data_IF_131687299875
#
_entry.id   IF_131687299875
#
_cell.length_a   1.000
_cell.length_b   1.000
_cell.length_c   1.000
_cell.angle_alpha   90.00
_cell.angle_beta   90.00
_cell.angle_gamma   90.00
#
_symmetry.space_group_name_H-M   'P 1'
#
loop_
_entity.id
_entity.type
_entity.pdbx_description
1 polymer ?
#
# COMPACT_ATOMS: atom_id res chain seq x y z
N UNK A 1 20.18 -28.75 12.60
CA UNK A 1 18.64 -28.27 12.95
C UNK A 1 18.21 -28.62 11.25
N UNK A 2 17.71 -28.84 10.53
CA UNK A 2 17.32 -29.01 8.87
C UNK A 2 16.03 -28.64 8.88
N UNK A 3 16.15 -27.55 7.89
CA UNK A 3 15.49 -26.76 7.28
C UNK A 3 14.54 -26.83 6.66
N UNK A 4 13.67 -27.12 7.15
CA UNK A 4 12.21 -27.36 6.31
C UNK A 4 11.74 -26.85 5.64
N UNK A 5 12.33 -25.96 4.39
CA UNK A 5 11.92 -24.96 3.71
C UNK A 5 10.40 -25.57 2.77
N UNK A 6 9.23 -24.74 3.04
CA UNK A 6 8.02 -25.43 2.50
C UNK A 6 7.86 -25.50 0.94
N UNK A 7 7.84 -26.35 0.37
CA UNK A 7 8.25 -26.10 -1.27
C UNK A 7 7.39 -24.83 -2.08
N UNK A 8 6.64 -24.13 -0.70
CA UNK A 8 5.90 -22.82 -1.33
C UNK A 8 6.48 -21.85 -1.06
N UNK A 9 7.49 -21.75 -0.19
CA UNK A 9 7.80 -20.66 0.42
C UNK A 9 9.02 -20.12 -0.44
N UNK A 10 9.86 -21.24 -1.12
CA UNK A 10 11.35 -20.59 -2.01
C UNK A 10 10.11 -20.28 -3.84
N UNK A 11 9.29 -20.63 -4.11
CA UNK A 11 8.25 -19.75 -5.03
C UNK A 11 7.66 -18.53 -4.83
N UNK A 12 7.60 -18.51 -3.31
CA UNK A 12 7.00 -17.22 -2.87
C UNK A 12 8.33 -16.09 -2.54
N UNK A 13 9.48 -16.61 -2.32
CA UNK A 13 10.69 -15.98 -2.67
C UNK A 13 10.97 -15.20 -3.95
N UNK A 14 10.32 -16.27 -5.02
CA UNK A 14 11.13 -16.13 -5.88
C UNK A 14 10.02 -15.04 -6.90
N UNK A 15 8.35 -14.93 -6.40
CA UNK A 15 7.94 -13.75 -7.07
C UNK A 15 8.40 -12.60 -6.16
N UNK A 16 8.52 -13.03 -4.61
CA UNK A 16 8.75 -11.11 -4.21
C UNK A 16 10.26 -10.62 -5.10
N UNK A 17 11.27 -11.46 -5.23
CA UNK A 17 12.37 -10.84 -5.91
C UNK A 17 11.67 -10.43 -7.09
N UNK A 18 11.42 -11.34 -7.91
CA UNK A 18 10.77 -10.38 -9.19
C UNK A 18 9.77 -8.95 -8.80
N UNK A 19 9.38 -8.95 -8.08
CA UNK A 19 8.45 -8.24 -7.59
C UNK A 19 9.65 -6.60 -7.55
N UNK A 20 10.60 -6.99 -6.61
CA UNK A 20 11.33 -6.05 -5.80
C UNK A 20 12.02 -5.52 -7.10
N UNK A 21 12.57 -6.43 -7.88
CA UNK A 21 13.45 -6.13 -9.32
C UNK A 21 12.58 -5.17 -10.37
N UNK A 22 11.24 -5.42 -10.44
CA UNK A 22 10.68 -4.54 -11.24
C UNK A 22 10.24 -3.43 -10.72
N UNK A 23 10.25 -2.99 -9.39
CA UNK A 23 9.96 -1.78 -8.39
C UNK A 23 11.31 -0.62 -8.82
N UNK A 24 12.72 -1.09 -8.42
CA UNK A 24 13.65 -0.51 -9.05
C UNK A 24 13.15 0.41 -10.70
N UNK A 25 13.15 -0.31 -11.26
CA UNK A 25 12.78 -0.16 -12.99
C UNK A 25 11.52 0.85 -12.73
N UNK A 26 10.86 0.66 -12.44
CA UNK A 26 9.57 1.51 -12.06
C UNK A 26 9.68 2.94 -11.46
N UNK A 27 10.67 2.55 -10.22
CA UNK A 27 11.06 4.09 -9.09
C UNK A 27 12.07 4.90 -10.23
N UNK A 28 13.04 4.10 -10.77
CA UNK A 28 14.25 4.73 -11.90
C UNK A 28 13.45 6.04 -12.83
N UNK A 29 12.37 5.43 -13.61
CA UNK A 29 11.26 5.69 -14.28
C UNK A 29 10.30 6.63 -13.63
N UNK A 30 10.09 6.79 -12.43
CA UNK A 30 9.52 7.54 -12.26
C UNK A 30 10.76 9.43 -11.55
N UNK A 31 11.64 8.52 -10.97
CA UNK A 31 12.89 9.61 -10.82
C UNK A 31 13.04 10.58 -11.54
N UNK A 32 12.97 9.84 -13.25
CA UNK A 32 13.19 10.63 -13.99
C UNK A 32 11.92 11.54 -14.73
N UNK A 33 11.19 11.53 -14.14
CA UNK A 33 9.57 11.86 -14.50
C UNK A 33 9.15 13.53 -13.57
N UNK A 34 9.54 13.01 -12.28
CA UNK A 34 9.43 13.89 -11.27
C UNK A 34 10.77 13.85 -10.07
N UNK A 35 11.20 14.76 -9.82
CA UNK A 35 12.33 14.68 -8.32
C UNK A 35 11.50 14.59 -7.55
N UNK A 36 12.48 13.87 -6.61
CA UNK A 36 12.52 13.53 -5.18
C UNK A 36 11.98 15.01 -4.12
N UNK A 37 12.24 15.80 -4.33
CA UNK A 37 12.16 17.33 -3.59
C UNK A 37 10.70 18.08 -3.91
N UNK A 38 10.13 18.04 -5.48
CA UNK A 38 9.04 17.96 -5.84
C UNK A 38 7.81 17.10 -4.74
N UNK A 39 8.15 15.55 -5.19
CA UNK A 39 6.89 14.89 -4.12
C UNK A 39 6.84 15.33 -2.67
N UNK A 40 8.34 15.21 -2.22
CA UNK A 40 8.40 16.01 -1.09
C UNK A 40 7.75 16.98 -0.40
N UNK A 41 7.73 18.29 -1.05
CA UNK A 41 6.98 19.69 -1.10
C UNK A 41 5.81 19.04 -0.97
N UNK A 42 4.95 18.03 -2.26
CA UNK A 42 3.69 17.80 -2.18
C UNK A 42 3.35 17.05 -0.97
N UNK A 43 3.78 15.77 -0.40
CA UNK A 43 3.47 15.10 0.67
C UNK A 43 3.64 15.78 2.01
N UNK A 44 4.28 17.06 1.91
CA UNK A 44 4.16 17.88 3.46
C UNK A 44 3.08 18.87 3.08
N UNK A 45 3.12 19.72 1.70
CA UNK A 45 1.75 19.86 1.80
C UNK A 45 0.60 19.28 2.31
N UNK A 46 0.30 18.60 2.21
CA UNK A 46 -0.82 17.31 2.72
C UNK A 46 -0.80 16.84 3.80
N UNK A 47 0.49 16.87 4.42
CA UNK A 47 0.58 16.68 6.00
C UNK A 47 -0.95 16.78 6.97
N UNK A 48 -1.57 17.97 6.77
CA UNK A 48 -2.67 17.91 7.28
C UNK A 48 -4.08 17.70 7.33
N UNK A 49 -4.17 16.65 5.91
CA UNK A 49 -4.66 16.05 5.31
C UNK A 49 -5.26 14.12 6.06
N UNK A 50 -4.15 14.13 6.77
CA UNK A 50 -3.73 12.86 7.57
C UNK A 50 -5.12 12.36 8.46
N UNK A 51 -5.54 11.38 7.94
CA UNK A 51 -6.94 10.91 8.66
C UNK A 51 -6.17 9.88 9.65
N UNK A 52 -5.23 9.42 10.07
CA UNK A 52 -4.74 8.47 11.13
C UNK A 52 -5.23 7.22 11.02
N UNK A 53 -4.20 6.31 10.33
CA UNK A 53 -4.55 4.79 10.34
C UNK A 53 -4.55 4.50 11.33
N UNK A 54 -3.42 4.54 12.30
CA UNK A 54 -3.25 3.84 13.46
C UNK A 54 -4.71 4.32 14.38
N UNK A 55 -4.85 5.57 14.80
CA UNK A 55 -5.88 5.74 15.67
C UNK A 55 -7.20 5.37 15.25
N UNK A 56 -7.44 5.17 13.60
CA UNK A 56 -8.99 4.41 13.48
C UNK A 56 -8.70 2.93 13.75
N UNK A 57 -7.79 1.99 13.68
CA UNK A 57 -7.88 1.11 13.96
C UNK A 57 -7.88 1.09 15.55
N UNK A 58 -7.13 1.78 16.69
CA UNK A 58 -7.35 1.57 17.93
C UNK A 58 -9.00 2.38 18.51
N UNK A 59 -9.55 3.43 17.59
CA UNK A 59 -10.95 3.31 17.98
C UNK A 59 -11.69 2.21 18.47
N UNK A 60 -11.52 1.42 16.76
CA UNK A 60 -12.56 0.27 16.94
C UNK A 60 -12.55 -0.78 18.02
N UNK A 61 -11.45 -1.01 18.32
CA UNK A 61 -10.40 -2.16 18.94
C UNK A 61 -11.48 -1.69 20.85
N UNK A 62 -10.45 0.22 21.25
CA UNK A 62 -11.25 0.22 21.87
C UNK A 62 -12.89 0.35 22.23
N UNK A 63 -13.77 0.54 21.34
CA UNK A 63 -14.84 0.25 21.62
C UNK A 63 -15.49 -1.28 21.48
N UNK A 64 -14.99 -1.80 21.61
CA UNK A 64 -14.82 -3.68 21.40
C UNK A 64 -15.31 -3.65 19.92
N UNK A 65 -14.84 -3.30 19.17
CA UNK A 65 -14.96 -3.77 17.75
C UNK A 65 -13.89 -4.29 16.60
N UNK A 66 -13.97 -4.45 15.88
CA UNK A 66 -12.89 -5.44 14.95
C UNK A 66 -12.50 -4.45 14.08
N UNK A 67 -11.08 -4.12 14.21
CA UNK A 67 -10.03 -3.51 13.85
C UNK A 67 -9.94 -4.11 12.00
N UNK A 68 -10.89 -3.71 11.82
CA UNK A 68 -10.65 -3.87 10.42
C UNK A 68 -9.88 -3.56 9.23
N UNK A 69 -8.80 -3.94 8.20
CA UNK A 69 -8.42 -3.56 7.38
C UNK A 69 -8.89 -3.55 6.13
N UNK A 70 -9.77 -3.01 5.52
CA UNK A 70 -10.62 -3.72 4.30
C UNK A 70 -9.57 -3.56 2.82
N UNK A 71 -9.03 -4.83 1.88
CA UNK A 71 -8.57 -4.52 0.87
C UNK A 71 -9.20 -4.41 0.12
N UNK A 72 -9.29 -3.35 -0.94
CA UNK A 72 -9.32 -2.78 -2.34
C UNK A 72 -8.43 -3.92 -3.36
N UNK A 73 -8.77 -5.21 -3.85
CA UNK A 73 -7.79 -5.64 -4.65
C UNK A 73 -8.39 -6.30 -5.99
N UNK A 74 -8.27 -5.53 -7.08
CA UNK A 74 -8.28 -6.15 -8.54
C UNK A 74 -7.89 -7.87 -8.31
N UNK A 75 -6.38 -8.15 -8.66
CA UNK A 75 -6.09 -9.38 -9.14
C UNK A 75 -4.65 -9.62 -7.96
N UNK A 76 -4.48 -11.13 -8.64
CA UNK A 76 -3.48 -11.43 -7.24
C UNK A 76 -2.37 -12.38 -8.48
N UNK A 77 -1.44 -12.88 -7.89
CA UNK A 77 -0.35 -13.50 -8.99
C UNK A 77 -1.14 -15.07 -9.06
N UNK A 78 -1.49 -15.35 -7.51
CA UNK A 78 -1.71 -16.73 -7.28
C UNK A 78 -3.30 -16.85 -7.53
N UNK A 79 -4.45 -15.72 -7.64
CA UNK A 79 -5.61 -16.32 -8.46
C UNK A 79 -6.04 -15.34 -9.52
N UNK A 80 -5.04 -14.65 -10.12
CA UNK A 80 -5.64 -13.97 -11.14
C UNK A 80 -6.66 -12.76 -10.82
N UNK A 81 -7.69 -12.31 -11.99
CA UNK A 81 -8.39 -11.55 -11.78
C UNK A 81 -9.38 -11.43 -10.10
N UNK A 82 -9.71 -11.58 -9.33
CA UNK A 82 -10.63 -11.49 -8.54
C UNK A 82 -12.34 -10.93 -8.96
N UNK A 83 -12.22 -9.33 -9.11
CA UNK A 83 -13.12 -8.87 -9.41
C UNK A 83 -12.95 -8.34 -10.85
N UNK A 84 -14.08 -8.47 -11.57
CA UNK A 84 -13.48 -8.34 -13.04
C UNK A 84 -14.32 -7.04 -13.33
N UNK A 85 -15.72 -6.31 -12.97
CA UNK A 85 -15.84 -5.39 -12.97
C UNK A 85 -15.63 -4.24 -11.42
N UNK A 86 -14.39 -3.76 -11.18
CA UNK A 86 -13.38 -2.90 -10.24
C UNK A 86 -13.93 -1.60 -10.34
N UNK A 87 -14.58 -1.24 -9.50
CA UNK A 87 -15.10 0.06 -9.44
C UNK A 87 -14.47 0.64 -7.85
N UNK A 88 -13.28 1.31 -7.47
CA UNK A 88 -12.65 1.45 -6.37
C UNK A 88 -13.14 2.36 -5.29
N UNK A 89 -13.74 2.99 -6.00
CA UNK A 89 -15.02 4.17 -4.75
C UNK A 89 -16.12 3.55 -4.16
N UNK A 90 -17.11 2.55 -5.43
CA UNK A 90 -18.04 1.73 -4.86
C UNK A 90 -17.45 0.91 -3.40
N UNK A 91 -16.17 0.27 -4.11
CA UNK A 91 -16.01 -0.92 -3.24
C UNK A 91 -15.30 -0.47 -1.50
N UNK A 92 -15.01 0.54 -1.74
CA UNK A 92 -14.59 1.93 -0.78
C UNK A 92 -15.60 2.28 0.36
N UNK A 93 -16.81 2.94 -0.54
CA UNK A 93 -18.04 3.42 0.47
C UNK A 93 -18.55 2.03 1.08
N UNK A 94 -18.83 0.99 0.14
CA UNK A 94 -18.91 -0.30 0.87
C UNK A 94 -18.76 -0.96 1.62
N UNK A 95 -16.90 -0.62 2.15
CA UNK A 95 -16.60 -1.14 3.15
C UNK A 95 -16.99 -0.02 4.43
N UNK A 96 -16.76 1.12 4.23
CA UNK A 96 -16.74 2.37 5.41
C UNK A 96 -18.20 1.78 5.69
N UNK A 97 -18.94 1.43 4.63
CA UNK A 97 -20.51 1.26 5.43
C UNK A 97 -20.31 -0.08 6.48
N UNK A 98 -20.14 -0.63 5.71
CA UNK A 98 -20.12 -2.25 6.62
C UNK A 98 -19.03 -2.26 8.13
N UNK A 99 -18.31 -0.86 8.34
CA UNK A 99 -17.54 -0.68 9.89
C UNK A 99 -16.14 -1.29 9.65
N UNK A 100 -15.53 -0.78 8.33
CA UNK A 100 -13.78 -1.34 7.95
C UNK A 100 -13.65 -0.23 9.07
N UNK A 101 -12.49 -0.27 9.70
CA UNK A 101 -11.28 0.89 10.64
C UNK A 101 -10.61 1.67 8.99
N UNK A 102 -10.36 0.96 8.20
CA UNK A 102 -9.40 1.52 7.23
C UNK A 102 -9.16 0.91 6.17
N UNK A 103 -8.81 1.34 4.93
CA UNK A 103 -8.86 0.71 3.42
C UNK A 103 -7.25 0.25 3.36
N UNK A 104 -6.95 -1.24 2.57
CA UNK A 104 -5.62 -0.85 1.92
C UNK A 104 -6.06 -1.01 0.54
N UNK A 105 -5.15 -0.33 -0.50
CA UNK A 105 -5.24 -0.23 -1.90
C UNK A 105 -4.01 -1.06 -2.12
N UNK A 106 -4.45 -1.84 -3.42
CA UNK A 106 -3.00 -2.02 -4.24
C UNK A 106 -2.90 -1.12 -5.52
N UNK A 107 -1.76 -0.62 -5.25
CA UNK A 107 -0.92 0.12 -5.91
C UNK A 107 0.26 0.17 -7.33
N UNK A 108 0.27 -1.87 -6.85
CA UNK A 108 1.04 -2.20 -8.08
C UNK A 108 0.19 -2.71 -9.27
N UNK A 109 0.66 -2.25 -10.30
CA UNK A 109 -0.08 -2.56 -11.33
C UNK A 109 0.26 -3.80 -12.42
N UNK A 110 1.47 -4.09 -12.28
CA UNK A 110 2.44 -5.28 -13.22
C UNK A 110 1.37 -6.34 -12.40
N UNK A 111 1.48 -6.68 -11.40
CA UNK A 111 1.29 -7.65 -10.78
C UNK A 111 -0.27 -8.04 -9.57
N UNK A 112 -0.65 -6.79 -9.24
CA UNK A 112 -1.62 -7.09 -8.64
C UNK A 112 -3.49 -5.77 -9.87
N UNK A 113 -2.78 -5.56 -10.99
CA UNK A 113 -3.52 -4.67 -11.69
C UNK A 113 -4.11 -4.11 -10.84
N UNK A 114 -3.47 -3.17 -10.01
CA UNK A 114 -3.88 -1.90 -8.97
C UNK A 114 -3.06 -0.97 -10.20
N UNK A 115 -3.64 0.35 -9.23
CA UNK A 115 -3.39 1.69 -9.71
C UNK A 115 -3.39 2.76 -9.08
N UNK A 116 -2.54 4.06 -8.78
CA UNK A 116 -2.11 4.96 -7.90
C UNK A 116 -4.14 5.79 -7.96
N UNK A 117 -4.32 5.92 -9.41
CA UNK A 117 -5.85 6.44 -9.43
C UNK A 117 -6.75 5.73 -8.56
N UNK A 118 -6.63 4.34 -8.15
CA UNK A 118 -7.56 3.64 -7.66
C UNK A 118 -7.19 4.50 -5.64
N UNK A 119 -6.30 4.31 -5.13
CA UNK A 119 -6.54 4.35 -4.02
C UNK A 119 -6.97 6.31 -3.73
N UNK A 120 -6.87 6.92 -4.91
CA UNK A 120 -7.27 8.23 -4.76
C UNK A 120 -9.02 8.32 -4.91
N UNK A 121 -9.71 7.30 -6.08
CA UNK A 121 -10.74 6.94 -5.80
C UNK A 121 -11.28 6.76 -4.73
N UNK A 122 -10.79 5.24 -4.06
CA UNK A 122 -11.09 5.03 -2.96
C UNK A 122 -11.33 5.88 -1.54
N UNK A 123 -10.07 6.73 -1.84
CA UNK A 123 -10.18 7.73 -0.74
C UNK A 123 -10.65 8.89 -0.57
N UNK A 124 -11.39 9.14 -1.66
CA UNK A 124 -12.05 10.66 -1.82
C UNK A 124 -13.75 10.33 -1.86
N UNK A 125 -14.05 8.59 -1.64
CA UNK A 125 -15.37 8.31 -1.71
C UNK A 125 -15.61 7.75 -0.21
N UNK A 126 -14.85 8.13 0.25
CA UNK A 126 -15.31 8.03 1.98
C UNK A 126 -13.99 9.01 3.02
N UNK A 127 -14.66 8.61 4.29
CA UNK A 127 -13.79 9.10 5.06
C UNK A 127 -12.29 7.79 6.03
N UNK A 128 -12.20 7.13 5.56
CA UNK A 128 -11.70 5.88 6.29
C UNK A 128 -9.80 6.76 6.00
N UNK A 129 -9.11 6.27 6.49
CA UNK A 129 -8.00 6.38 6.28
C UNK A 129 -7.40 5.02 5.61
N UNK A 130 -6.15 5.24 4.82
CA UNK A 130 -6.06 4.38 3.57
C UNK A 130 -4.57 4.09 3.44
N UNK A 131 -4.41 3.16 3.22
CA UNK A 131 -2.87 2.24 3.67
C UNK A 131 -3.02 2.20 1.89
N UNK A 132 -1.39 2.74 1.45
CA UNK A 132 -1.16 2.39 0.01
C UNK A 132 0.08 0.59 -0.07
N UNK A 133 -0.92 -0.07 -0.61
CA UNK A 133 -0.74 -1.40 -0.60
C UNK A 133 0.19 -1.65 -1.82
N UNK A 134 1.23 -1.52 -1.35
CA UNK A 134 2.23 -1.57 -2.53
C UNK A 134 3.95 -2.06 -1.93
N UNK A 135 4.96 -2.43 -2.52
CA UNK A 135 6.58 -3.09 -1.97
C UNK A 135 7.33 -1.81 -2.03
N UNK A 136 7.31 -1.04 -1.19
CA UNK A 136 8.06 0.07 -0.44
C UNK A 136 9.95 -0.88 -1.03
N UNK A 137 10.69 0.01 -1.60
CA UNK A 137 12.11 0.09 -1.37
C UNK A 137 12.46 1.28 -1.18
N UNK A 138 12.05 2.25 -1.78
CA UNK A 138 12.90 3.29 -1.68
C UNK A 138 12.15 4.81 -1.33
N UNK A 139 12.74 5.80 -0.62
CA UNK A 139 12.14 6.74 -0.12
C UNK A 139 11.27 7.82 -0.54
N UNK A 140 11.58 7.73 -2.63
CA UNK A 140 10.75 8.21 -3.37
C UNK A 140 9.12 7.61 -3.35
N UNK A 141 8.80 6.41 -3.08
CA UNK A 141 7.70 5.61 -2.59
C UNK A 141 6.87 6.21 -1.46
N UNK A 142 7.78 6.67 -0.73
CA UNK A 142 7.31 7.11 0.84
C UNK A 142 6.77 8.50 0.23
N UNK A 143 7.54 9.53 -0.31
CA UNK A 143 7.30 10.98 -0.37
C UNK A 143 5.90 11.06 -1.59
N UNK A 144 6.04 9.26 -2.49
CA UNK A 144 5.21 9.52 -3.28
C UNK A 144 3.30 8.97 -2.70
N UNK A 145 3.77 8.36 -1.97
CA UNK A 145 2.40 7.94 -1.42
C UNK A 145 2.00 9.10 -0.32
N UNK A 146 2.88 9.92 0.26
CA UNK A 146 1.97 11.05 0.91
C UNK A 146 1.63 12.12 -0.26
N UNK A 147 2.13 12.10 -1.10
CA UNK A 147 1.48 13.09 -2.26
C UNK A 147 0.48 12.56 -3.00
N UNK A 148 0.38 11.32 -3.17
CA UNK A 148 -1.21 10.76 -3.51
C UNK A 148 -2.58 10.88 -1.98
N UNK A 149 -1.82 11.09 -1.25
CA UNK A 149 -2.90 10.95 -0.22
C UNK A 149 -2.75 9.70 0.99
N UNK A 150 -2.18 8.37 0.93
CA UNK A 150 -1.97 7.65 1.61
C UNK A 150 -1.83 8.42 2.88
N UNK A 151 -2.64 7.16 3.79
CA UNK A 151 -2.10 8.02 5.70
C UNK A 151 -1.62 7.08 6.10
N UNK A 152 -1.10 5.83 5.48
CA UNK A 152 -0.39 4.46 5.65
C UNK A 152 0.26 4.17 4.67
N UNK A 153 1.86 3.19 4.71
CA UNK A 153 2.65 2.88 3.96
C UNK A 153 2.87 1.26 4.42
N UNK A 154 2.88 0.04 3.69
CA UNK A 154 3.92 -0.51 3.69
C UNK A 154 5.10 -1.04 3.48
N UNK A 155 5.69 -1.54 5.03
CA UNK A 155 6.77 -2.37 4.86
C UNK A 155 7.16 -3.96 5.04
N UNK A 156 7.42 -4.67 3.47
CA UNK A 156 7.83 -5.47 4.20
C UNK A 156 8.97 -6.27 4.66
N UNK A 157 9.37 -6.92 5.74
CA UNK A 157 10.50 -7.07 6.27
C UNK A 157 11.72 -8.42 5.36
N UNK A 158 10.50 -9.30 4.24
CA UNK A 158 11.32 -10.30 4.09
C UNK A 158 12.09 -9.49 3.05
N UNK A 159 11.58 -8.42 2.34
CA UNK A 159 12.43 -8.00 0.94
C UNK A 159 13.35 -6.46 1.44
N UNK A 160 13.36 -6.04 2.90
CA UNK A 160 14.50 -4.75 3.11
C UNK A 160 15.52 -5.74 4.37
N UNK A 161 16.35 -4.86 4.36
CA UNK A 161 17.07 -5.00 5.15
C UNK A 161 16.95 -4.18 6.53
N UNK A 162 17.41 -4.30 7.47
CA UNK A 162 16.79 -3.46 8.88
C UNK A 162 17.00 -2.15 9.10
N UNK A 163 18.29 -1.82 8.45
CA UNK A 163 18.32 -0.26 7.97
C UNK A 163 17.75 0.45 7.10
N UNK A 164 17.58 -0.32 6.15
CA UNK A 164 16.35 0.16 4.73
C UNK A 164 15.16 0.23 5.31
N UNK A 165 14.64 -0.72 6.44
CA UNK A 165 13.54 -0.56 6.59
C UNK A 165 13.17 0.85 7.86
N UNK A 166 14.24 0.88 8.64
CA UNK A 166 14.23 1.88 9.58
C UNK A 166 14.40 3.30 8.70
N UNK A 167 15.46 2.90 7.84
CA UNK A 167 15.17 4.68 6.81
C UNK A 167 13.70 5.13 6.62
N UNK A 168 13.14 4.08 5.95
CA UNK A 168 11.93 4.13 5.21
C UNK A 168 10.72 4.45 5.94
N UNK A 169 10.74 3.85 7.51
CA UNK A 169 9.35 4.65 8.97
C UNK A 169 9.67 6.03 9.15
N UNK A 170 11.48 6.18 9.16
CA UNK A 170 11.41 7.59 9.16
C UNK A 170 11.34 8.53 8.59
N UNK A 171 11.04 8.16 7.19
CA UNK A 171 10.82 9.39 6.10
C UNK A 171 9.39 10.07 6.21
#
# INVERSE_FOLDING_TARGET
REDHARPGSELMADILKQIVEVKWDEIAAAKARRSLASLRDEAEGRRGEQRGFERALRAKIAAGQAGVIAEVKKASPSKGVLRADFQPAAIAESYARFGAACLSVLTDERFFQGATAYLQQARLSCELPVLRKDFMVDEYQVMDAGAMGADCILLIAACLADSQMADLEAA
#
